data_IF_689468387189
#
_entry.id   IF_689468387189
#
_cell.length_a   1.000
_cell.length_b   1.000
_cell.length_c   1.000
_cell.angle_alpha   90.00
_cell.angle_beta   90.00
_cell.angle_gamma   90.00
#
_symmetry.space_group_name_H-M   'P 1'
#
loop_
_entity.id
_entity.type
_entity.pdbx_description
1 polymer ?
#
# COMPACT_ATOMS: atom_id res chain seq x y z
N UNK A 1 21.66 53.71 -12.56
CA UNK A 1 21.61 52.42 -12.81
C UNK A 1 20.25 51.63 -12.09
N UNK A 2 19.69 51.30 -12.35
CA UNK A 2 18.23 50.50 -11.89
C UNK A 2 18.74 48.65 -11.83
N UNK A 3 18.71 48.32 -10.56
CA UNK A 3 18.81 47.09 -10.18
C UNK A 3 17.51 46.48 -10.27
N UNK A 4 17.33 45.80 -11.87
CA UNK A 4 15.78 44.74 -11.53
C UNK A 4 16.30 43.75 -10.52
N UNK A 5 15.74 43.46 -9.90
CA UNK A 5 15.55 41.78 -9.01
C UNK A 5 14.57 41.27 -9.75
N UNK A 6 15.02 40.46 -10.03
CA UNK A 6 14.27 38.49 -10.41
C UNK A 6 13.87 38.15 -9.43
N UNK A 7 12.50 38.17 -9.08
CA UNK A 7 12.21 37.12 -8.05
C UNK A 7 11.78 36.17 -9.03
N UNK A 8 13.18 34.76 -8.47
CA UNK A 8 12.65 33.76 -9.02
C UNK A 8 11.35 33.23 -8.27
N UNK A 9 10.05 32.67 -8.21
CA UNK A 9 9.17 32.24 -7.78
C UNK A 9 9.81 30.71 -7.90
N UNK A 10 9.93 30.19 -7.52
CA UNK A 10 9.64 28.51 -7.36
C UNK A 10 8.44 28.19 -6.96
N UNK A 11 8.10 27.97 -8.16
CA UNK A 11 6.18 27.29 -8.23
C UNK A 11 6.39 25.52 -7.60
N UNK A 12 5.90 25.38 -6.68
CA UNK A 12 5.81 24.09 -5.80
C UNK A 12 4.69 23.93 -6.40
N UNK A 13 4.72 22.86 -7.25
CA UNK A 13 3.38 22.26 -8.16
C UNK A 13 3.32 21.07 -7.18
N UNK A 14 2.78 21.42 -5.96
CA UNK A 14 1.36 20.30 -5.46
C UNK A 14 0.35 20.15 -6.21
N UNK A 15 0.45 19.01 -6.16
CA UNK A 15 -0.85 18.07 -6.72
C UNK A 15 -2.44 18.52 -5.36
N UNK A 16 -2.78 19.88 -5.34
CA UNK A 16 -3.59 20.45 -4.53
C UNK A 16 -4.92 20.98 -5.91
N UNK A 17 -6.12 20.44 -4.62
CA UNK A 17 -7.33 20.59 -5.31
C UNK A 17 -7.61 21.76 -5.92
N UNK A 18 -7.01 22.86 -5.62
CA UNK A 18 -7.31 24.17 -6.30
C UNK A 18 -6.81 24.86 -7.41
N UNK A 19 -6.22 24.21 -8.48
CA UNK A 19 -5.66 24.57 -9.78
C UNK A 19 -6.14 23.26 -10.98
N UNK A 20 -6.96 24.34 -11.75
CA UNK A 20 -7.26 23.71 -12.67
C UNK A 20 -6.77 23.73 -14.22
N UNK A 21 -5.25 23.67 -13.51
CA UNK A 21 -4.29 22.79 -14.30
C UNK A 21 -4.69 21.65 -14.71
N UNK A 22 -4.89 21.36 -15.83
CA UNK A 22 -4.96 19.89 -16.46
C UNK A 22 -4.53 18.57 -16.17
N UNK A 23 -5.72 17.88 -15.50
CA UNK A 23 -5.40 16.59 -14.86
C UNK A 23 -4.11 15.21 -15.38
N UNK A 24 -3.66 16.18 -16.30
CA UNK A 24 -2.00 15.49 -16.99
C UNK A 24 -1.14 15.16 -16.78
N UNK A 25 -0.62 15.82 -15.35
CA UNK A 25 0.77 15.88 -14.18
C UNK A 25 0.60 15.49 -13.31
N UNK A 26 -0.25 14.57 -12.88
CA UNK A 26 -0.54 14.13 -11.26
C UNK A 26 -0.34 12.80 -11.29
N UNK A 27 1.01 12.09 -11.73
CA UNK A 27 1.54 10.97 -11.45
C UNK A 27 1.53 10.62 -9.68
N UNK A 28 0.23 10.23 -9.58
CA UNK A 28 -0.03 9.87 -7.83
C UNK A 28 0.38 8.75 -7.78
N UNK A 29 1.52 7.91 -8.03
CA UNK A 29 1.72 6.33 -7.74
C UNK A 29 1.34 5.95 -6.53
N UNK A 30 0.99 4.24 -6.85
CA UNK A 30 0.68 4.10 -5.59
C UNK A 30 1.90 2.55 -5.37
N UNK A 31 2.54 2.93 -4.59
CA UNK A 31 3.66 1.72 -3.71
C UNK A 31 3.31 0.65 -2.89
N UNK A 32 3.47 -0.49 -2.67
CA UNK A 32 3.16 -1.15 -1.34
C UNK A 32 4.31 -2.33 -1.01
N UNK A 33 4.94 -1.99 0.17
CA UNK A 33 6.30 -2.65 0.72
C UNK A 33 6.11 -3.56 2.17
N UNK A 34 6.78 -4.51 2.42
CA UNK A 34 6.87 -4.83 3.56
C UNK A 34 8.24 -4.75 4.44
N UNK A 35 8.21 -4.59 5.42
CA UNK A 35 9.59 -5.17 6.08
C UNK A 35 10.30 -6.70 5.75
N UNK A 36 9.65 -7.50 5.64
CA UNK A 36 9.71 -8.54 5.70
C UNK A 36 10.81 -9.14 4.36
N UNK A 37 12.20 -10.23 4.82
CA UNK A 37 12.59 -10.40 3.89
C UNK A 37 12.26 -10.51 2.40
N UNK A 38 12.60 -9.88 1.30
CA UNK A 38 12.08 -10.21 0.49
C UNK A 38 13.51 -11.39 -0.49
N UNK A 39 12.64 -13.05 -0.73
CA UNK A 39 13.34 -13.56 -1.61
C UNK A 39 12.56 -14.51 -2.41
N UNK A 40 13.74 -14.58 -3.73
CA UNK A 40 12.71 -15.33 -4.89
C UNK A 40 10.99 -14.82 -5.12
N UNK A 41 11.62 -13.49 -4.99
CA UNK A 41 10.09 -12.29 -6.00
C UNK A 41 9.05 -12.61 -4.74
N UNK A 42 8.91 -13.16 -3.76
CA UNK A 42 7.91 -12.99 -2.42
C UNK A 42 8.52 -12.54 -1.37
N UNK A 43 7.95 -11.79 -0.07
CA UNK A 43 7.96 -11.85 1.12
C UNK A 43 7.95 -12.79 1.89
N UNK A 44 9.42 -13.14 2.92
CA UNK A 44 9.14 -14.28 3.88
C UNK A 44 8.38 -14.26 4.95
N UNK A 45 7.05 -13.98 4.98
CA UNK A 45 6.99 -14.24 6.52
C UNK A 45 6.66 -15.56 7.29
N UNK A 46 7.64 -15.75 8.47
CA UNK A 46 7.95 -16.96 8.81
C UNK A 46 6.93 -17.33 10.20
N UNK A 47 5.96 -18.41 10.08
CA UNK A 47 5.11 -18.71 10.64
C UNK A 47 5.44 -18.83 12.75
N UNK A 48 4.97 -18.29 13.66
CA UNK A 48 4.89 -18.63 14.92
C UNK A 48 4.30 -19.90 15.40
N UNK A 49 5.14 -20.75 15.31
CA UNK A 49 4.09 -22.08 15.78
C UNK A 49 3.81 -22.00 17.66
N UNK A 50 4.01 -20.77 18.59
CA UNK A 50 3.32 -20.78 19.31
C UNK A 50 2.41 -19.46 19.71
N UNK A 51 2.46 -19.08 18.27
CA UNK A 51 0.69 -18.23 18.15
C UNK A 51 -0.09 -18.97 17.15
N UNK A 52 -1.60 -18.77 17.40
CA UNK A 52 -2.68 -19.46 16.48
C UNK A 52 -2.26 -18.52 15.10
N UNK A 53 -1.63 -17.38 14.77
CA UNK A 53 -2.02 -16.88 13.98
C UNK A 53 -0.44 -16.04 13.57
N UNK A 54 0.14 -15.94 12.79
CA UNK A 54 1.58 -14.68 12.84
C UNK A 54 0.79 -13.75 11.98
N UNK A 55 1.58 -12.51 12.14
CA UNK A 55 1.28 -10.91 11.61
C UNK A 55 2.38 -10.55 10.91
N UNK A 56 2.17 -9.36 10.17
CA UNK A 56 2.83 -8.56 10.02
C UNK A 56 2.42 -6.64 9.23
N UNK A 57 2.77 -5.85 9.38
CA UNK A 57 2.85 -4.78 8.61
C UNK A 57 2.55 -4.70 7.39
N UNK A 58 1.73 -4.40 6.45
CA UNK A 58 2.10 -4.13 4.62
C UNK A 58 2.37 -2.30 4.94
N UNK A 59 2.94 -1.39 4.46
CA UNK A 59 2.69 0.07 3.99
C UNK A 59 2.41 -0.10 2.71
N UNK A 60 1.99 1.51 2.50
CA UNK A 60 1.71 1.51 1.15
C UNK A 60 1.64 3.22 1.21
N UNK A 61 2.61 3.50 0.31
CA UNK A 61 2.69 5.12 -0.25
C UNK A 61 1.96 5.23 -1.62
N UNK A 62 1.74 7.14 -1.54
CA UNK A 62 1.50 7.93 -2.43
C UNK A 62 1.77 9.09 -2.54
N UNK A 63 1.86 9.32 -3.79
CA UNK A 63 2.95 10.94 -3.99
C UNK A 63 1.36 12.00 -3.79
N UNK A 64 0.11 11.43 -4.10
CA UNK A 64 -0.72 12.20 -4.07
C UNK A 64 -1.26 13.00 -2.53
N UNK A 65 -0.50 13.15 -1.70
CA UNK A 65 -0.31 13.21 -0.34
C UNK A 65 -1.68 12.73 0.70
N UNK A 66 -2.59 13.07 1.54
CA UNK A 66 -2.96 13.15 2.74
C UNK A 66 -4.94 12.55 2.30
N UNK A 67 -5.59 12.05 2.99
CA UNK A 67 -6.93 11.45 3.33
C UNK A 67 -7.41 10.69 1.68
N UNK A 68 -6.43 9.65 0.59
CA UNK A 68 -6.78 9.11 0.23
C UNK A 68 -6.94 7.80 1.03
N UNK A 69 -8.16 7.39 0.32
CA UNK A 69 -8.65 5.68 0.53
C UNK A 69 -8.04 4.63 -0.04
N UNK A 70 -7.39 3.84 0.16
CA UNK A 70 -6.91 2.72 0.23
C UNK A 70 -7.76 1.31 0.69
N UNK A 71 -7.85 0.86 -0.71
CA UNK A 71 -8.56 -0.66 -0.62
C UNK A 71 -7.84 -1.63 -0.96
N UNK A 72 -7.48 -2.74 0.59
CA UNK A 72 -6.61 -3.95 0.12
C UNK A 72 -7.65 -5.04 0.44
N UNK A 73 -6.81 -5.66 -0.74
CA UNK A 73 -7.89 -7.25 -1.07
C UNK A 73 -6.53 -8.41 -0.97
N UNK A 74 -6.83 -9.94 -1.03
CA UNK A 74 -5.95 -10.82 -1.90
C UNK A 74 -6.44 -11.57 -2.45
N UNK A 75 -5.38 -12.65 -2.94
CA UNK A 75 -6.14 -13.23 -4.40
C UNK A 75 -7.10 -14.55 -3.83
N UNK A 76 -7.20 -14.75 -2.39
CA UNK A 76 -7.51 -15.70 -1.44
C UNK A 76 -9.02 -15.23 -1.88
N UNK A 77 -9.79 -15.75 -2.33
CA UNK A 77 -11.22 -15.83 -2.43
C UNK A 77 -12.28 -16.37 -1.53
N UNK A 78 -13.15 -15.68 -0.21
CA UNK A 78 -13.42 -16.35 0.92
C UNK A 78 -13.98 -17.57 0.37
N UNK A 79 -13.49 -18.15 1.37
CA UNK A 79 -14.33 -19.98 1.75
C UNK A 79 -14.75 -19.63 2.56
N UNK A 80 -16.26 -19.29 2.61
CA UNK A 80 -17.56 -18.82 3.71
C UNK A 80 -17.31 -19.59 4.93
N UNK A 81 -16.13 -20.46 5.33
CA UNK A 81 -16.30 -21.01 6.86
C UNK A 81 -14.97 -20.94 6.95
N UNK A 82 -13.70 -20.59 6.44
CA UNK A 82 -12.15 -20.61 7.01
C UNK A 82 -11.39 -19.21 6.27
N UNK A 83 -11.60 -18.23 7.84
CA UNK A 83 -10.93 -17.21 7.18
C UNK A 83 -9.30 -17.60 8.19
N UNK A 84 -8.73 -17.59 7.00
CA UNK A 84 -7.19 -18.47 7.17
C UNK A 84 -5.88 -17.18 6.68
N UNK A 85 -6.81 -16.25 5.86
CA UNK A 85 -5.69 -15.23 5.35
C UNK A 85 -6.85 -13.95 5.83
N UNK A 86 -6.12 -13.16 6.55
CA UNK A 86 -6.77 -11.84 6.72
C UNK A 86 -6.51 -10.70 6.64
N UNK A 87 -6.51 -9.79 6.01
CA UNK A 87 -6.50 -8.72 6.27
C UNK A 87 -7.42 -7.56 7.42
N UNK A 88 -6.52 -6.84 8.24
CA UNK A 88 -7.50 -6.41 9.66
C UNK A 88 -7.18 -4.96 9.03
N UNK A 89 -8.27 -4.41 8.75
CA UNK A 89 -8.83 -3.21 8.57
C UNK A 89 -8.44 -3.32 7.44
N UNK A 90 -8.88 -3.62 6.23
CA UNK A 90 -8.64 -3.83 5.06
C UNK A 90 -9.26 -2.43 4.08
N UNK A 91 -9.50 -1.18 4.70
CA UNK A 91 -9.56 -0.26 4.18
C UNK A 91 -8.79 1.04 4.98
N UNK A 92 -8.03 1.58 4.53
CA UNK A 92 -7.31 2.72 5.20
C UNK A 92 -7.24 3.96 4.72
N UNK A 93 -6.68 5.15 5.14
CA UNK A 93 -6.31 6.52 4.73
C UNK A 93 -5.16 6.64 4.88
N UNK A 94 -4.88 7.08 4.00
CA UNK A 94 -3.12 7.82 3.96
C UNK A 94 -3.27 8.85 5.06
N UNK A 95 -1.92 9.11 5.67
CA UNK A 95 -1.57 10.34 6.21
C UNK A 95 -1.02 11.35 5.47
N UNK A 96 -0.78 12.71 6.47
CA UNK A 96 -0.24 14.24 5.72
C UNK A 96 1.09 13.98 4.53
N UNK A 97 1.59 12.38 5.31
CA UNK A 97 2.79 12.18 3.82
C UNK A 97 2.19 11.47 2.86
N UNK A 98 1.25 11.05 2.63
CA UNK A 98 0.70 9.74 1.91
C UNK A 98 0.95 8.54 2.25
N UNK A 99 1.08 8.24 3.26
CA UNK A 99 1.30 6.77 3.95
C UNK A 99 0.10 6.21 4.27
N UNK A 100 -0.16 4.58 4.14
CA UNK A 100 -1.17 3.58 5.29
C UNK A 100 -0.49 2.47 4.98
N UNK A 101 -1.15 1.84 5.61
CA UNK A 101 -0.88 0.50 6.18
C UNK A 101 -1.82 -0.19 6.80
N UNK A 102 -1.91 -1.71 6.43
CA UNK A 102 -2.89 -2.81 6.81
C UNK A 102 -1.87 -3.84 7.46
N UNK A 103 -2.76 -4.69 8.61
CA UNK A 103 -2.18 -5.84 9.35
C UNK A 103 -2.75 -6.87 7.90
N UNK A 104 -1.81 -7.99 7.88
CA UNK A 104 -1.78 -9.40 7.38
C UNK A 104 -1.53 -10.30 8.09
N UNK A 105 -2.75 -11.19 8.90
CA UNK A 105 -2.78 -12.59 9.48
C UNK A 105 -2.09 -13.29 8.69
N UNK A 106 -1.54 -14.55 8.56
CA UNK A 106 -1.98 -15.87 8.20
C UNK A 106 -1.92 -17.27 9.59
N UNK A 107 -2.58 -17.99 9.85
CA UNK A 107 -2.46 -19.22 10.18
C UNK A 107 -2.04 -20.21 9.51
N UNK A 108 -1.63 -21.44 10.23
CA UNK A 108 -0.56 -22.77 10.18
C UNK A 108 -1.29 -23.43 9.00
N UNK A 109 -2.08 -23.57 8.56
CA UNK A 109 -2.45 -23.80 7.28
C UNK A 109 -2.27 -23.05 5.81
N UNK A 110 -1.49 -22.24 5.58
CA UNK A 110 -0.85 -21.27 4.93
C UNK A 110 0.77 -21.51 4.64
N UNK A 111 1.08 -22.34 5.38
CA UNK A 111 2.72 -22.66 5.14
C UNK A 111 2.68 -23.46 4.10
N UNK A 112 3.89 -22.87 3.18
CA UNK A 112 3.67 -23.20 2.29
C UNK A 112 3.13 -22.57 1.02
N UNK A 113 2.14 -21.70 1.55
CA UNK A 113 1.44 -20.75 0.13
C UNK A 113 2.09 -19.81 0.41
N UNK A 114 1.87 -18.79 -1.16
CA UNK A 114 2.08 -17.70 -1.47
C UNK A 114 0.99 -16.46 -1.71
N UNK A 115 0.62 -15.85 -0.82
CA UNK A 115 -0.74 -15.07 -0.96
C UNK A 115 -0.92 -13.81 -1.58
N UNK A 116 -0.73 -13.40 -2.99
CA UNK A 116 -0.77 -12.17 -3.39
C UNK A 116 -1.75 -11.11 -2.73
N UNK A 117 -0.99 -9.97 -2.36
CA UNK A 117 -2.15 -8.88 -1.77
C UNK A 117 -2.22 -7.78 -2.79
N UNK A 118 -3.15 -7.03 -2.65
CA UNK A 118 -3.44 -6.02 -3.68
C UNK A 118 -3.90 -4.40 -2.34
N UNK A 119 -3.47 -3.32 -3.41
CA UNK A 119 -3.72 -2.31 -2.86
C UNK A 119 -4.26 -1.15 -4.20
N UNK A 120 -5.39 -0.53 -3.78
CA UNK A 120 -6.01 0.23 -4.98
C UNK A 120 -6.31 1.35 -4.17
N UNK A 121 -6.38 2.39 -4.98
CA UNK A 121 -7.45 3.94 -4.84
C UNK A 121 -7.95 3.92 -5.86
N UNK A 122 -8.87 4.93 -5.98
CA UNK A 122 -9.50 6.21 -7.01
C UNK A 122 -8.96 7.34 -6.56
N UNK A 123 -8.13 8.26 -7.03
CA UNK A 123 -8.28 9.20 -6.98
C UNK A 123 -9.81 10.25 -7.11
N UNK A 124 -9.63 11.19 -7.42
CA UNK A 124 -11.04 12.33 -7.36
C UNK A 124 -11.38 12.74 -8.51
N UNK A 125 -10.44 11.96 -9.95
CA UNK A 125 -10.31 12.77 -10.72
C UNK A 125 -11.18 11.07 -11.85
N UNK A 126 -10.89 10.28 -11.07
CA UNK A 126 -11.53 9.09 -11.79
C UNK A 126 -10.40 8.29 -11.76
N UNK A 127 -9.05 8.33 -11.63
CA UNK A 127 -7.93 7.17 -12.18
C UNK A 127 -7.76 6.28 -11.41
N UNK A 128 -7.52 5.25 -12.05
CA UNK A 128 -7.48 3.92 -10.36
C UNK A 128 -5.63 3.83 -10.67
N UNK A 129 -5.22 4.03 -9.13
CA UNK A 129 -4.13 3.20 -9.18
C UNK A 129 -4.40 1.64 -8.57
N UNK A 130 -3.04 1.12 -8.90
CA UNK A 130 -3.21 -0.51 -8.08
C UNK A 130 -1.77 -1.17 -8.19
N UNK A 131 -1.69 -1.63 -6.76
CA UNK A 131 -0.37 -2.40 -6.91
C UNK A 131 -0.48 -3.53 -5.89
N UNK A 132 0.48 -4.67 -6.16
CA UNK A 132 0.74 -5.79 -5.47
C UNK A 132 1.66 -6.05 -5.04
N UNK A 133 2.04 -7.08 -4.09
CA UNK A 133 3.03 -7.98 -3.48
C UNK A 133 2.46 -9.20 -3.27
N UNK A 134 3.84 -10.12 -3.05
CA UNK A 134 3.13 -11.64 -2.49
C UNK A 134 4.07 -11.68 -1.47
N UNK A 135 3.66 -12.60 -0.43
CA UNK A 135 3.73 -12.74 0.83
C UNK A 135 3.61 -14.25 0.70
N UNK A 136 4.89 -15.32 1.30
CA UNK A 136 4.91 -16.83 1.49
C UNK A 136 4.98 -16.69 2.87
N UNK A 137 4.22 -18.06 3.17
CA UNK A 137 4.49 -18.06 4.63
C UNK A 137 5.20 -19.15 4.98
N UNK A 138 6.59 -19.25 5.21
CA UNK A 138 7.31 -20.28 5.79
C UNK A 138 7.08 -20.86 6.90
N UNK A 139 7.91 -21.84 7.54
CA UNK A 139 7.68 -22.95 8.78
C UNK A 139 8.97 -22.17 9.28
N UNK A 140 9.10 -21.28 10.56
CA UNK A 140 10.31 -21.57 11.22
C UNK A 140 10.35 -22.70 11.88
N UNK A 141 10.99 -23.75 11.55
CA UNK A 141 11.71 -24.61 11.82
C UNK A 141 12.99 -24.77 12.80
#
# INVERSE_FOLDING_TARGET
MKRLFFIIGILVIGCSDFNPITSEDCDCGLEISSTLPYVNGSYELEYNQNLAQTYTMLDAATECGWSQHLQWDTNYQYRINTDWVSLINPASMTDEDGNAHVVFAAWEEFIGETVKVYCGYMDDHGHHFLDSLKIEVVDNE
#
